data_IF_705276541179
#
_entry.id   IF_705276541179
#
_cell.length_a   1.000
_cell.length_b   1.000
_cell.length_c   1.000
_cell.angle_alpha   90.00
_cell.angle_beta   90.00
_cell.angle_gamma   90.00
#
_symmetry.space_group_name_H-M   'P 1'
#
loop_
_entity.id
_entity.type
_entity.pdbx_description
1 polymer ?
#
# COMPACT_ATOMS: atom_id res chain seq x y z
N UNK A 1 -9.32 17.31 5.89
CA UNK A 1 -9.33 18.40 4.83
C UNK A 1 -9.64 17.53 3.72
N UNK A 2 -10.39 18.08 2.82
CA UNK A 2 -11.33 17.55 1.69
C UNK A 2 -11.28 18.45 0.55
N UNK A 3 -10.40 18.51 -0.67
CA UNK A 3 -10.70 19.28 -2.05
C UNK A 3 -11.33 18.51 -3.12
N UNK A 4 -12.10 18.53 -3.89
CA UNK A 4 -12.46 18.19 -5.21
C UNK A 4 -12.95 19.21 -6.47
N UNK A 5 -11.97 19.67 -7.07
CA UNK A 5 -12.02 20.45 -8.17
C UNK A 5 -13.19 19.65 -9.58
N UNK A 6 -14.08 20.05 -9.72
CA UNK A 6 -14.17 19.10 -11.36
C UNK A 6 -14.31 20.49 -12.60
N UNK A 7 -13.59 20.13 -13.71
CA UNK A 7 -13.09 21.33 -14.20
C UNK A 7 -13.62 20.41 -15.79
N UNK A 8 -13.61 21.19 -16.89
CA UNK A 8 -13.55 19.90 -18.24
C UNK A 8 -14.50 19.54 -18.48
N UNK A 9 -15.74 19.63 -17.76
CA UNK A 9 -16.88 19.14 -17.93
C UNK A 9 -17.58 19.11 -19.63
N UNK A 10 -17.66 17.86 -19.93
CA UNK A 10 -18.24 17.57 -21.07
C UNK A 10 -19.09 16.26 -21.48
N UNK A 11 -20.47 16.42 -21.51
CA UNK A 11 -21.35 15.39 -21.40
C UNK A 11 -22.41 15.81 -22.30
N UNK A 12 -22.26 14.98 -23.18
CA UNK A 12 -23.44 15.04 -24.28
C UNK A 12 -24.23 13.33 -24.56
N UNK A 13 -25.50 13.38 -24.41
CA UNK A 13 -26.18 12.35 -24.15
C UNK A 13 -26.88 11.67 -25.30
N UNK A 14 -26.79 12.84 -26.63
CA UNK A 14 -26.42 11.95 -27.60
C UNK A 14 -25.77 11.71 -28.31
N UNK A 15 -24.16 12.04 -27.73
CA UNK A 15 -22.73 11.68 -28.22
C UNK A 15 -21.88 11.58 -27.05
N UNK A 16 -22.81 10.05 -25.93
CA UNK A 16 -22.05 10.15 -24.72
C UNK A 16 -20.73 9.11 -25.18
N UNK A 17 -20.48 8.07 -26.17
CA UNK A 17 -19.62 7.94 -26.75
C UNK A 17 -17.79 8.88 -26.79
N UNK A 18 -18.16 9.83 -27.06
CA UNK A 18 -17.05 10.96 -27.22
C UNK A 18 -16.84 12.25 -26.19
N UNK A 19 -18.31 12.69 -25.99
CA UNK A 19 -18.57 13.66 -24.88
C UNK A 19 -19.43 12.89 -23.51
N UNK A 20 -18.50 12.48 -23.13
CA UNK A 20 -18.53 11.82 -21.38
C UNK A 20 -17.59 11.76 -21.02
N UNK A 21 -16.63 12.79 -20.18
CA UNK A 21 -15.64 13.42 -19.73
C UNK A 21 -15.65 14.55 -18.85
N UNK A 22 -15.50 14.12 -17.34
CA UNK A 22 -14.75 15.49 -16.70
C UNK A 22 -13.15 15.23 -16.17
N UNK A 23 -12.61 16.64 -16.02
CA UNK A 23 -11.73 16.41 -15.53
C UNK A 23 -11.90 16.73 -13.76
N UNK A 24 -11.38 15.70 -12.71
CA UNK A 24 -10.99 15.95 -11.81
C UNK A 24 -9.44 16.51 -10.99
N UNK A 25 -9.61 17.54 -10.11
CA UNK A 25 -7.91 17.61 -9.12
C UNK A 25 -8.33 17.29 -8.15
N UNK A 26 -7.97 16.30 -7.36
CA UNK A 26 -8.20 15.59 -5.69
C UNK A 26 -7.11 16.56 -4.68
N UNK A 27 -7.22 16.93 -3.58
CA UNK A 27 -6.22 17.26 -2.20
C UNK A 27 -7.41 16.91 -1.51
N UNK A 28 -6.41 15.95 -0.71
CA UNK A 28 -6.77 15.53 0.87
C UNK A 28 -5.78 15.33 1.82
N UNK A 29 -5.72 15.33 3.00
CA UNK A 29 -5.59 15.16 4.25
C UNK A 29 -6.15 14.22 5.10
N UNK A 30 -5.88 12.51 5.00
CA UNK A 30 -6.15 11.55 5.45
C UNK A 30 -5.75 11.53 6.88
N UNK A 31 -6.49 11.32 7.99
CA UNK A 31 -5.74 11.22 9.62
C UNK A 31 -6.32 9.60 9.76
N UNK A 32 -6.36 8.88 9.94
CA UNK A 32 -6.42 7.81 11.00
C UNK A 32 -6.07 6.88 12.12
N UNK A 33 -7.08 7.67 12.91
CA UNK A 33 -6.64 7.31 14.55
C UNK A 33 -7.20 5.68 14.59
N UNK A 34 -6.76 5.31 15.93
CA UNK A 34 -7.89 4.24 16.57
C UNK A 34 -7.03 3.72 17.82
N UNK A 35 -7.15 2.31 18.42
CA UNK A 35 -6.73 2.30 19.39
C UNK A 35 -6.08 0.89 19.28
N UNK A 36 -4.80 0.02 19.30
CA UNK A 36 -4.09 -0.39 19.17
C UNK A 36 -3.74 -1.39 20.79
N UNK A 37 -3.40 -2.51 20.67
CA UNK A 37 -2.95 -3.24 22.12
C UNK A 37 -1.42 -3.09 22.12
N UNK A 38 -0.83 -2.47 22.20
CA UNK A 38 0.81 -2.32 22.77
C UNK A 38 1.30 -2.56 24.17
N UNK A 39 2.07 -3.81 24.32
CA UNK A 39 2.53 -4.00 25.18
C UNK A 39 1.62 -4.53 26.12
N UNK A 40 0.34 -5.24 25.78
CA UNK A 40 -1.05 -5.53 26.59
C UNK A 40 -1.94 -4.96 27.19
N UNK A 41 -1.53 -3.46 26.81
CA UNK A 41 -2.55 -2.21 27.35
C UNK A 41 -3.33 -1.64 25.63
N UNK A 42 -4.39 -1.49 26.08
CA UNK A 42 -4.62 -0.10 24.93
C UNK A 42 -4.10 0.96 24.74
N UNK A 43 -4.04 1.53 23.80
CA UNK A 43 -3.41 2.59 23.78
C UNK A 43 -3.87 3.46 22.39
N UNK A 44 -4.18 4.77 22.31
CA UNK A 44 -4.41 5.61 21.28
C UNK A 44 -3.43 5.97 20.08
N UNK A 45 -3.45 5.61 19.10
CA UNK A 45 -2.21 5.11 18.21
C UNK A 45 -3.21 5.97 16.88
N UNK A 46 -1.87 6.54 15.91
CA UNK A 46 -2.47 7.39 14.82
C UNK A 46 -2.14 5.82 13.60
N UNK A 47 -2.72 5.70 13.26
CA UNK A 47 -2.15 4.68 12.12
C UNK A 47 -1.56 5.57 10.53
N UNK A 48 -2.43 6.48 10.44
CA UNK A 48 -2.10 6.97 9.01
C UNK A 48 -1.87 8.66 9.56
N UNK A 49 -1.31 9.47 8.58
CA UNK A 49 -1.28 10.64 8.30
C UNK A 49 -1.13 11.38 7.19
N UNK A 50 -1.82 11.11 6.41
CA UNK A 50 -1.07 11.13 4.95
C UNK A 50 -2.03 12.51 4.20
N UNK A 51 -1.06 13.32 3.08
CA UNK A 51 -0.96 14.31 2.19
C UNK A 51 -1.37 13.60 1.25
N UNK A 52 -2.29 13.41 0.62
CA UNK A 52 -2.54 13.31 -1.40
C UNK A 52 -3.12 14.02 -2.08
N UNK A 53 -2.80 14.10 -3.03
CA UNK A 53 -3.24 15.31 -4.46
C UNK A 53 -3.03 14.65 -5.42
N UNK A 54 -3.93 14.96 -6.73
CA UNK A 54 -3.78 14.35 -7.73
C UNK A 54 -4.54 15.26 -8.57
N UNK A 55 -4.88 14.25 -10.12
CA UNK A 55 -6.13 15.16 -10.75
C UNK A 55 -5.89 13.39 -11.88
N UNK A 56 -6.77 13.66 -12.34
CA UNK A 56 -7.18 12.29 -13.26
C UNK A 56 -8.79 12.51 -14.24
N UNK A 57 -9.17 11.77 -15.07
CA UNK A 57 -10.72 11.82 -15.98
C UNK A 57 -11.51 10.85 -15.47
N UNK A 58 -12.67 11.77 -15.56
CA UNK A 58 -14.17 10.68 -15.01
C UNK A 58 -14.91 10.29 -16.23
N UNK A 59 -15.02 9.36 -16.28
CA UNK A 59 -16.40 9.31 -16.91
C UNK A 59 -17.88 8.72 -16.27
N UNK A 60 -18.67 9.81 -16.34
CA UNK A 60 -19.68 10.04 -15.04
C UNK A 60 -20.79 9.07 -15.24
N UNK A 61 -21.17 8.77 -16.86
CA UNK A 61 -21.88 8.19 -17.27
C UNK A 61 -21.63 6.89 -17.96
N UNK A 62 -22.63 5.81 -17.43
CA UNK A 62 -22.34 4.25 -18.22
C UNK A 62 -22.79 4.49 -19.66
N UNK A 63 -21.78 4.30 -20.91
CA UNK A 63 -22.39 4.70 -22.20
C UNK A 63 -23.50 3.82 -22.49
N UNK A 64 -23.84 2.22 -22.16
CA UNK A 64 -24.42 1.14 -22.89
C UNK A 64 -26.32 1.56 -21.77
N UNK A 65 -25.90 1.76 -20.54
CA UNK A 65 -27.42 2.26 -19.74
C UNK A 65 -27.79 3.41 -19.83
N UNK A 66 -26.84 4.66 -19.90
CA UNK A 66 -26.72 5.90 -19.67
C UNK A 66 -27.12 6.39 -18.27
N UNK A 67 -26.89 5.75 -17.56
CA UNK A 67 -27.13 5.59 -15.86
C UNK A 67 -25.54 6.35 -15.36
N UNK A 68 -25.82 7.20 -14.45
CA UNK A 68 -24.94 7.66 -13.51
C UNK A 68 -24.44 6.45 -13.29
N UNK A 69 -23.28 6.61 -13.64
CA UNK A 69 -21.85 5.01 -12.54
C UNK A 69 -20.39 5.60 -13.05
N UNK A 70 -19.96 6.67 -12.76
CA UNK A 70 -18.82 7.35 -12.42
C UNK A 70 -17.61 6.12 -12.43
N UNK A 71 -16.96 5.82 -13.63
CA UNK A 71 -15.58 5.49 -13.53
C UNK A 71 -14.44 6.65 -13.57
N UNK A 72 -13.31 6.71 -12.73
CA UNK A 72 -12.51 7.53 -12.51
C UNK A 72 -11.17 7.11 -12.85
N UNK A 73 -9.97 7.67 -13.37
CA UNK A 73 -9.02 7.04 -13.74
C UNK A 73 -8.06 8.21 -12.65
N UNK A 74 -6.93 8.23 -12.16
CA UNK A 74 -6.60 9.13 -11.17
C UNK A 74 -5.06 8.77 -10.90
N UNK A 75 -4.20 9.60 -11.26
CA UNK A 75 -3.07 9.72 -10.52
C UNK A 75 -2.91 10.53 -9.62
N UNK A 76 -2.25 9.51 -8.58
CA UNK A 76 -2.35 10.69 -7.00
C UNK A 76 -1.09 10.40 -6.56
N UNK A 77 -0.37 11.44 -5.70
CA UNK A 77 0.69 11.83 -4.89
C UNK A 77 0.74 11.59 -3.30
N UNK A 78 0.52 10.78 -3.19
CA UNK A 78 0.84 10.75 -1.53
C UNK A 78 2.44 12.07 -0.80
N UNK A 79 2.18 12.63 -0.29
CA UNK A 79 3.48 13.43 -0.04
C UNK A 79 4.74 12.76 0.70
N UNK A 80 5.82 13.30 0.40
CA UNK A 80 6.56 12.63 1.78
C UNK A 80 6.62 13.32 3.05
N UNK A 81 7.22 12.44 3.70
CA UNK A 81 6.58 13.12 5.13
C UNK A 81 5.59 12.73 5.48
N UNK A 82 4.42 11.87 5.08
CA UNK A 82 3.23 11.42 5.19
C UNK A 82 3.45 10.16 5.96
N UNK A 83 2.53 9.44 7.03
CA UNK A 83 2.91 8.49 7.99
C UNK A 83 1.90 7.47 7.38
N UNK A 84 2.64 6.26 7.61
CA UNK A 84 1.56 5.08 6.92
C UNK A 84 1.92 3.51 8.13
N UNK A 85 0.74 2.76 8.35
CA UNK A 85 1.29 2.02 9.27
C UNK A 85 1.23 1.76 10.79
N UNK A 86 1.41 2.94 11.20
CA UNK A 86 1.66 3.82 12.61
C UNK A 86 2.75 2.89 13.05
N UNK A 87 2.17 2.10 14.83
CA UNK A 87 2.88 0.59 15.17
C UNK A 87 2.50 -0.68 14.32
N UNK A 88 1.86 -0.91 13.63
CA UNK A 88 1.64 -2.20 12.79
C UNK A 88 2.94 -3.04 12.46
N UNK A 89 2.73 -4.19 12.93
CA UNK A 89 3.78 -5.06 12.91
C UNK A 89 3.60 -6.14 11.35
N UNK A 90 4.78 -6.60 10.82
CA UNK A 90 4.41 -8.03 10.01
C UNK A 90 3.32 -8.95 10.47
N UNK A 91 3.82 -9.26 11.82
CA UNK A 91 3.03 -9.79 12.58
C UNK A 91 1.04 -9.56 12.52
N UNK A 92 1.25 -8.27 12.67
CA UNK A 92 -0.02 -7.81 12.61
C UNK A 92 -0.85 -8.20 11.87
N UNK A 93 -0.30 -7.80 10.39
CA UNK A 93 -0.71 -7.56 9.13
C UNK A 93 -0.46 -9.19 8.32
N UNK A 94 0.31 -9.85 8.46
CA UNK A 94 0.06 -10.84 7.12
C UNK A 94 0.01 -12.59 8.23
N UNK A 95 -0.72 -12.25 9.04
CA UNK A 95 -1.65 -13.61 9.77
C UNK A 95 -0.66 -14.55 9.31
N UNK A 96 -1.16 -15.98 9.05
CA UNK A 96 -0.98 -17.50 9.13
C UNK A 96 0.19 -17.64 8.45
N UNK A 97 0.57 -16.65 7.45
CA UNK A 97 1.65 -16.81 6.53
C UNK A 97 2.88 -16.55 7.08
N UNK A 98 3.33 -16.06 8.38
CA UNK A 98 4.19 -15.83 9.28
C UNK A 98 4.10 -17.81 9.74
N UNK A 99 3.62 -18.16 9.67
CA UNK A 99 3.94 -19.63 10.54
C UNK A 99 4.91 -20.31 10.00
N UNK A 100 4.96 -20.30 8.35
CA UNK A 100 6.26 -20.51 7.95
C UNK A 100 7.45 -20.49 8.05
N UNK A 101 7.40 -19.06 8.08
CA UNK A 101 8.64 -18.33 8.74
C UNK A 101 9.09 -18.70 10.09
N UNK A 102 8.15 -18.62 10.78
CA UNK A 102 8.46 -19.02 12.28
C UNK A 102 8.86 -20.16 12.51
N UNK A 103 8.43 -21.22 11.31
CA UNK A 103 8.80 -22.77 11.27
C UNK A 103 10.16 -22.97 11.21
N UNK A 104 11.11 -21.78 10.55
CA UNK A 104 12.27 -21.68 9.85
C UNK A 104 13.19 -20.85 10.72
N UNK A 105 13.01 -20.23 12.03
CA UNK A 105 13.40 -19.59 13.13
C UNK A 105 13.41 -17.81 12.53
N UNK A 106 12.78 -17.73 11.51
CA UNK A 106 12.92 -16.45 11.36
C UNK A 106 11.54 -15.47 11.69
N UNK A 107 11.74 -14.83 13.01
CA UNK A 107 10.35 -14.06 13.10
C UNK A 107 10.60 -12.65 13.01
N UNK A 108 9.62 -12.42 12.10
CA UNK A 108 9.38 -11.11 11.33
C UNK A 108 8.18 -10.50 12.32
N UNK A 109 7.70 -11.18 13.40
CA UNK A 109 6.58 -10.27 13.50
C UNK A 109 6.78 -9.48 14.58
N UNK A 110 7.75 -8.95 15.28
CA UNK A 110 8.24 -7.62 15.70
C UNK A 110 8.61 -6.68 14.96
N UNK A 111 8.58 -6.89 13.17
CA UNK A 111 8.75 -5.44 12.66
C UNK A 111 7.87 -4.81 12.47
N UNK A 112 8.00 -3.55 12.55
CA UNK A 112 6.95 -2.51 12.25
C UNK A 112 6.96 -2.37 11.11
N UNK A 113 5.68 -2.22 10.68
CA UNK A 113 5.16 -2.36 9.47
C UNK A 113 4.60 -0.62 9.07
N UNK A 114 5.35 0.07 9.62
CA UNK A 114 4.53 1.63 9.50
C UNK A 114 6.11 2.55 9.22
N UNK A 115 5.90 4.03 9.13
CA UNK A 115 6.97 4.53 9.06
C UNK A 115 7.04 6.04 8.08
N UNK A 116 7.22 6.97 8.23
CA UNK A 116 7.14 8.38 7.61
C UNK A 116 8.15 7.88 6.01
N UNK A 117 7.18 7.95 4.97
CA UNK A 117 8.21 8.22 3.80
C UNK A 117 8.72 9.05 3.68
N UNK A 118 9.88 8.16 3.48
CA UNK A 118 11.14 9.11 3.19
C UNK A 118 11.08 10.34 1.23
N UNK A 119 10.13 9.69 0.47
CA UNK A 119 9.82 10.27 -0.80
C UNK A 119 8.53 10.09 -1.40
N UNK A 120 8.12 10.92 -2.49
CA UNK A 120 6.24 10.59 -3.15
C UNK A 120 6.36 9.56 -3.02
N UNK A 121 5.44 9.79 -2.82
CA UNK A 121 4.49 7.76 -3.61
C UNK A 121 3.52 8.06 -4.54
N UNK A 122 3.79 7.82 -5.73
CA UNK A 122 3.39 8.23 -7.20
C UNK A 122 2.45 6.50 -7.00
N UNK A 123 0.84 7.00 -7.12
CA UNK A 123 -0.17 6.16 -7.49
C UNK A 123 -1.31 6.08 -8.58
N UNK A 124 -1.09 5.26 -9.17
CA UNK A 124 -2.28 5.07 -10.43
C UNK A 124 -3.59 4.52 -10.17
N UNK A 125 -4.48 4.75 -10.05
CA UNK A 125 -5.34 3.92 -9.84
C UNK A 125 -7.20 4.31 -10.31
N UNK A 126 -7.46 2.99 -10.89
CA UNK A 126 -8.83 3.49 -11.41
C UNK A 126 -9.99 2.90 -10.01
N UNK A 127 -11.21 4.16 -9.86
CA UNK A 127 -12.32 3.95 -9.41
C UNK A 127 -13.11 3.29 -10.28
N UNK A 128 -13.70 2.24 -9.72
CA UNK A 128 -15.36 2.28 -10.56
C UNK A 128 -16.54 1.50 -9.45
N UNK A 129 -17.68 1.41 -9.46
CA UNK A 129 -18.46 0.59 -8.49
C UNK A 129 -17.75 0.33 -7.21
N UNK A 130 -17.89 1.12 -6.31
CA UNK A 130 -16.95 1.22 -5.15
C UNK A 130 -15.55 0.24 -5.10
N UNK A 131 -14.95 0.00 -6.21
CA UNK A 131 -13.77 -0.68 -6.16
C UNK A 131 -12.77 0.18 -6.38
N UNK A 132 -11.56 0.03 -6.22
CA UNK A 132 -9.87 0.57 -6.37
C UNK A 132 -9.10 -0.59 -7.33
N UNK A 133 -8.96 -0.48 -8.02
CA UNK A 133 -7.88 -0.96 -8.59
C UNK A 133 -6.38 0.12 -8.88
N UNK A 134 -5.09 -0.91 -8.98
CA UNK A 134 -4.28 -0.40 -9.25
C UNK A 134 -3.88 -1.01 -10.47
N UNK A 135 -3.34 0.31 -11.27
CA UNK A 135 -2.77 0.52 -12.66
C UNK A 135 -1.76 0.20 -13.01
N UNK A 136 -0.41 0.42 -12.04
CA UNK A 136 0.71 0.14 -11.68
C UNK A 136 1.03 -0.43 -10.87
N UNK A 137 2.77 -0.49 -10.28
CA UNK A 137 3.32 -0.40 -9.08
C UNK A 137 3.07 0.66 -8.57
N UNK A 138 2.74 0.51 -7.34
CA UNK A 138 2.81 1.74 -6.29
C UNK A 138 3.87 1.27 -4.85
N UNK A 139 5.19 2.42 -5.13
CA UNK A 139 6.14 1.94 -4.37
C UNK A 139 6.48 3.00 -2.96
N UNK A 140 6.40 2.26 -1.80
CA UNK A 140 6.14 3.06 -0.45
C UNK A 140 7.48 3.21 0.16
N UNK A 141 8.23 4.10 0.34
CA UNK A 141 9.62 3.71 0.66
C UNK A 141 9.70 4.67 1.86
N UNK A 142 10.36 3.78 3.27
CA UNK A 142 10.69 3.72 4.11
C UNK A 142 11.89 3.83 4.66
N UNK A 143 12.61 4.68 5.83
CA UNK A 143 13.93 4.36 6.28
C UNK A 143 14.66 3.19 6.41
N UNK A 144 14.15 2.09 6.66
CA UNK A 144 14.70 0.64 7.15
C UNK A 144 14.09 -0.46 6.06
N UNK A 145 13.22 0.00 4.90
CA UNK A 145 12.08 -1.21 4.13
C UNK A 145 11.35 -0.54 3.24
N UNK A 146 11.11 -0.81 2.06
CA UNK A 146 10.38 -0.61 0.99
C UNK A 146 9.30 -1.53 1.04
N UNK A 147 7.98 -1.12 0.81
CA UNK A 147 6.98 -2.05 0.33
C UNK A 147 6.53 -1.69 -0.76
N UNK A 148 5.81 -2.37 -1.80
CA UNK A 148 5.10 -2.43 -2.90
C UNK A 148 3.91 -3.04 -3.57
N UNK A 149 2.77 -2.22 -3.28
CA UNK A 149 1.68 -2.54 -4.12
C UNK A 149 1.76 -2.73 -5.72
N UNK A 150 1.94 -3.97 -5.95
CA UNK A 150 1.50 -4.30 -7.15
C UNK A 150 0.38 -4.27 -8.32
N UNK A 151 0.59 -3.95 -9.28
CA UNK A 151 -0.03 -3.29 -10.71
C UNK A 151 -1.18 -4.56 -10.27
N UNK A 152 -2.19 -4.60 -10.70
CA UNK A 152 -3.77 -5.39 -10.28
C UNK A 152 -3.98 -5.53 -9.03
N UNK A 153 -3.47 -5.51 -7.79
CA UNK A 153 -4.39 -5.14 -6.71
C UNK A 153 -5.32 -4.52 -6.86
N UNK A 154 -6.52 -4.24 -5.77
CA UNK A 154 -7.49 -4.43 -6.06
C UNK A 154 -8.13 -4.25 -4.31
N UNK A 155 -8.99 -3.04 -4.03
CA UNK A 155 -9.83 -2.85 -2.81
C UNK A 155 -11.21 -2.76 -3.30
N UNK A 156 -12.33 -3.60 -2.74
CA UNK A 156 -13.63 -3.55 -2.84
C UNK A 156 -14.22 -2.72 -1.71
N UNK A 157 -14.59 -1.49 -1.47
CA UNK A 157 -15.38 -1.32 -0.43
C UNK A 157 -16.93 -1.62 -0.29
N UNK A 158 -17.49 -2.28 -1.15
CA UNK A 158 -19.16 -1.91 -1.29
C UNK A 158 -19.10 -4.03 -0.28
N UNK A 159 -18.04 -4.83 -0.33
CA UNK A 159 -17.84 -5.71 0.22
C UNK A 159 -16.57 -6.22 1.17
N UNK A 160 -16.62 -5.61 1.71
CA UNK A 160 -14.87 -5.42 2.69
C UNK A 160 -14.03 -6.47 2.02
N UNK A 161 -13.72 -6.53 0.99
CA UNK A 161 -12.78 -7.35 0.21
C UNK A 161 -11.77 -6.75 -0.22
N UNK A 162 -10.11 -7.31 -0.23
CA UNK A 162 -9.27 -6.77 -1.27
C UNK A 162 -8.40 -7.78 -1.55
N UNK A 163 -7.92 -7.64 -2.51
CA UNK A 163 -6.96 -8.64 -3.29
C UNK A 163 -5.17 -7.79 -3.30
N UNK A 164 -4.53 -7.27 -2.19
CA UNK A 164 -3.52 -6.99 -2.32
C UNK A 164 -2.19 -7.67 -2.45
N UNK A 165 -1.31 -7.35 -3.66
CA UNK A 165 -0.23 -8.08 -3.95
C UNK A 165 0.88 -7.44 -3.52
N UNK A 166 1.28 -7.40 -2.49
CA UNK A 166 2.46 -6.83 -1.98
C UNK A 166 3.56 -7.54 -1.69
N UNK A 167 4.22 -6.54 -2.39
CA UNK A 167 6.51 -7.14 -2.03
C UNK A 167 6.97 -6.13 -0.82
N UNK A 168 7.41 -6.45 0.37
CA UNK A 168 8.13 -6.43 1.17
C UNK A 168 9.54 -5.82 0.41
N UNK A 169 10.23 -5.15 0.89
CA UNK A 169 12.27 -5.37 0.57
C UNK A 169 12.42 -4.98 1.62
N UNK A 170 13.17 -5.38 2.27
CA UNK A 170 14.17 -4.91 3.97
C UNK A 170 15.59 -4.35 3.44
N UNK A 171 16.04 -3.28 3.89
CA UNK A 171 17.22 -2.45 4.11
C UNK A 171 18.11 -2.98 4.71
N UNK A 172 19.77 -3.03 4.70
CA UNK A 172 20.30 -3.60 5.60
C UNK A 172 20.82 -4.21 6.82
N UNK A 173 19.73 -2.44 7.75
CA UNK A 173 19.60 -2.71 8.82
C UNK A 173 18.62 -4.15 9.50
N UNK A 174 17.05 -3.88 8.73
CA UNK A 174 17.02 -4.92 8.67
C UNK A 174 16.70 -6.20 8.39
N UNK A 175 17.77 -6.31 6.89
CA UNK A 175 18.44 -7.71 6.69
C UNK A 175 19.05 -8.46 7.74
N UNK A 176 20.44 -7.79 8.16
CA UNK A 176 21.17 -7.95 9.66
C UNK A 176 20.30 -8.35 10.80
N UNK A 177 19.45 -7.86 11.53
CA UNK A 177 18.32 -8.46 12.27
C UNK A 177 17.77 -9.61 11.89
N UNK A 178 17.66 -9.60 10.33
CA UNK A 178 16.37 -11.28 10.21
C UNK A 178 17.68 -12.40 10.38
N UNK A 179 18.93 -11.90 9.47
CA UNK A 179 20.06 -12.98 9.68
C UNK A 179 20.66 -12.93 10.84
N UNK A 180 21.07 -12.35 11.89
CA UNK A 180 20.66 -12.31 13.53
C UNK A 180 19.40 -13.35 14.17
N UNK A 181 18.76 -12.77 14.11
CA UNK A 181 17.40 -13.79 14.29
C UNK A 181 17.64 -15.24 14.21
N UNK A 182 18.10 -15.48 12.71
CA UNK A 182 18.06 -16.84 12.34
C UNK A 182 19.55 -17.52 12.90
N UNK A 183 20.28 -16.96 13.16
CA UNK A 183 21.38 -17.17 13.20
C UNK A 183 21.29 -17.45 14.84
N UNK A 184 20.84 -17.25 15.67
CA UNK A 184 20.63 -16.99 17.29
C UNK A 184 19.83 -18.82 17.65
N UNK A 185 19.11 -19.12 16.59
CA UNK A 185 18.48 -20.41 16.56
C UNK A 185 19.32 -21.93 16.31
N UNK A 186 21.09 -21.82 16.39
CA UNK A 186 21.34 -22.63 15.90
C UNK A 186 22.32 -22.86 14.62
N UNK A 187 21.53 -22.28 13.68
CA UNK A 187 22.31 -22.43 11.91
C UNK A 187 23.56 -20.90 12.12
N UNK A 188 24.62 -21.88 12.03
CA UNK A 188 25.70 -20.80 11.77
C UNK A 188 25.61 -19.55 11.55
N UNK A 189 26.57 -18.39 11.54
CA UNK A 189 26.32 -17.06 10.99
C UNK A 189 26.17 -17.37 9.41
N UNK A 190 26.82 -18.00 8.81
CA UNK A 190 27.50 -18.83 7.59
C UNK A 190 26.18 -19.01 6.32
N UNK A 191 25.14 -20.12 7.35
CA UNK A 191 24.22 -20.88 6.62
C UNK A 191 22.90 -19.99 6.94
N UNK A 192 23.15 -18.70 8.14
CA UNK A 192 21.79 -18.39 8.07
C UNK A 192 22.24 -17.11 6.98
N UNK A 193 23.22 -16.82 6.55
CA UNK A 193 23.20 -15.52 5.46
C UNK A 193 23.00 -16.58 4.16
N UNK A 194 23.33 -17.41 3.93
CA UNK A 194 23.49 -18.10 2.73
C UNK A 194 21.63 -18.22 2.71
N UNK A 195 20.78 -18.87 3.64
CA UNK A 195 19.32 -18.76 3.92
C UNK A 195 18.49 -17.70 3.47
N UNK A 196 18.70 -16.74 4.27
CA UNK A 196 18.59 -15.01 4.09
C UNK A 196 18.95 -14.58 2.40
N UNK A 197 20.03 -14.89 2.08
CA UNK A 197 20.25 -14.80 0.90
C UNK A 197 19.72 -15.57 -0.46
N UNK A 198 18.84 -16.55 -0.04
CA UNK A 198 18.07 -16.75 -1.36
C UNK A 198 16.57 -16.43 -1.40
N UNK A 199 16.26 -15.23 -0.11
CA UNK A 199 15.01 -14.28 -0.42
C UNK A 199 15.57 -13.22 -1.25
N UNK A 200 16.45 -13.30 -1.74
CA UNK A 200 17.30 -11.76 -2.13
C UNK A 200 16.57 -11.55 -3.37
N UNK A 201 15.75 -10.30 -3.50
CA UNK A 201 15.39 -9.58 -4.93
C UNK A 201 16.77 -9.39 -5.68
N UNK A 202 16.51 -8.84 -6.91
CA UNK A 202 17.77 -8.73 -8.23
C UNK A 202 18.81 -8.02 -8.09
N UNK A 203 18.16 -6.76 -6.48
CA UNK A 203 19.38 -5.96 -6.04
C UNK A 203 19.90 -6.47 -4.69
N UNK A 204 19.67 -7.79 -4.65
CA UNK A 204 20.59 -7.91 -3.21
C UNK A 204 19.95 -8.16 -2.00
N UNK A 205 18.39 -7.35 -2.41
CA UNK A 205 17.40 -6.67 -0.56
C UNK A 205 17.12 -7.94 -0.31
N UNK A 206 16.46 -8.46 0.76
CA UNK A 206 15.95 -9.52 1.27
C UNK A 206 14.51 -8.89 0.52
N UNK A 207 14.05 -9.60 0.40
CA UNK A 207 12.19 -9.35 -0.42
C UNK A 207 11.07 -10.48 -0.01
N UNK A 208 9.90 -10.34 0.43
CA UNK A 208 8.88 -11.35 0.62
C UNK A 208 7.94 -10.51 -0.28
N UNK A 209 7.07 -11.55 -1.00
CA UNK A 209 6.10 -11.64 -1.34
C UNK A 209 4.96 -12.00 -0.45
N UNK A 210 4.39 -11.11 -0.02
CA UNK A 210 2.87 -10.97 0.46
C UNK A 210 1.26 -10.43 0.15
#
# INVERSE_FOLDING_TARGET
>A
DFSLVLTGIDIDPADIANHNSVHARLSAKAVVDGAAQIGGRMQEVKFADMRLHGEGLVNPVEPTTMLWSPAAQMNLIIDRGSSVGGHMTIGDAAGQNLDKLMKYGVDLSAIRIGGVLAQDVNVSVLFRNESIRFLGDTLFALPEYEFTIKRDSWMDFAKDQQGLLTRLSCGEALKEQIVRGVASRGLGETVSRMVVGAFSDDRGRVAFDL
#
